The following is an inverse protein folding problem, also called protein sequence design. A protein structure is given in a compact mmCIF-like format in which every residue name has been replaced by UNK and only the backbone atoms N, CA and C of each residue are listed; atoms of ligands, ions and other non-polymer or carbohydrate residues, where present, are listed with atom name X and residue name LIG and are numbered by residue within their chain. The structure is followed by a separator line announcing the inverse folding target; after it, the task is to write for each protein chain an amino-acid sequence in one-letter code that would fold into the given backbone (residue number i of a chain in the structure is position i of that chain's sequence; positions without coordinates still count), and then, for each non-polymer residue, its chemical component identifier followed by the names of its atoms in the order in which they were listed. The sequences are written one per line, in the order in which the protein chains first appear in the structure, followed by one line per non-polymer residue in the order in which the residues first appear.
data_IF_804245185249
#
_entry.id   IF_804245185249
#
_cell.length_a   1.000
_cell.length_b   1.000
_cell.length_c   1.000
_cell.angle_alpha   90.00
_cell.angle_beta   90.00
_cell.angle_gamma   90.00
#
_symmetry.space_group_name_H-M   'P 1'
#
loop_
_entity.id
_entity.type
_entity.pdbx_description
1 polymer ?
#
# COMPACT_ATOMS: atom_id res chain seq x y z
N UNK A 1 -14.69 1.49 -0.25
CA UNK A 1 -14.15 1.45 -1.24
C UNK A 1 -15.23 2.39 -2.55
N UNK A 2 -16.26 2.04 -2.58
CA UNK A 2 -17.27 3.10 -3.50
C UNK A 2 -16.87 4.29 -3.63
N UNK A 3 -17.16 5.01 -2.25
CA UNK A 3 -17.18 6.19 -2.10
C UNK A 3 -15.57 6.55 -2.98
N UNK A 4 -14.81 6.16 -2.65
CA UNK A 4 -13.12 6.71 -3.27
C UNK A 4 -13.36 6.76 -4.52
N UNK A 5 -13.80 5.12 -5.05
CA UNK A 5 -14.11 5.41 -6.49
C UNK A 5 -14.76 6.45 -6.95
N UNK A 6 -15.76 6.46 -6.64
CA UNK A 6 -17.00 8.10 -7.17
C UNK A 6 -16.07 8.87 -7.30
N UNK A 7 -15.11 9.18 -6.13
CA UNK A 7 -14.50 10.54 -5.59
C UNK A 7 -13.29 11.05 -7.33
N UNK A 8 -12.33 9.82 -7.04
CA UNK A 8 -11.81 9.60 -8.46
C UNK A 8 -12.52 9.64 -9.83
N UNK A 9 -12.72 9.25 -9.99
CA UNK A 9 -14.13 9.46 -11.29
C UNK A 9 -14.47 10.76 -11.43
N UNK A 10 -15.06 11.45 -10.64
CA UNK A 10 -15.24 12.78 -10.80
C UNK A 10 -13.56 13.57 -11.12
N UNK A 11 -12.87 13.74 -10.50
CA UNK A 11 -11.59 14.10 -10.89
C UNK A 11 -11.40 13.24 -12.41
N UNK A 12 -11.50 12.68 -13.25
CA UNK A 12 -10.69 11.64 -13.91
C UNK A 12 -11.82 12.76 -15.42
N UNK A 13 -12.86 12.77 -15.15
CA UNK A 13 -13.82 13.50 -15.81
C UNK A 13 -13.77 15.05 -15.88
N UNK A 14 -13.61 15.54 -14.46
CA UNK A 14 -12.92 17.50 -14.15
C UNK A 14 -12.19 17.56 -15.16
N UNK A 15 -10.86 16.92 -15.06
CA UNK A 15 -9.44 17.39 -15.61
C UNK A 15 -8.74 16.36 -16.93
N UNK A 16 -9.87 15.50 -17.17
CA UNK A 16 -9.48 14.89 -18.78
C UNK A 16 -8.46 13.73 -18.78
N UNK A 17 -8.00 12.96 -17.21
CA UNK A 17 -7.46 12.71 -17.01
C UNK A 17 -7.58 11.27 -16.83
N UNK A 18 -7.09 10.21 -17.72
CA UNK A 18 -7.84 9.03 -17.08
C UNK A 18 -7.27 7.87 -15.67
N UNK A 19 -8.37 7.96 -15.10
CA UNK A 19 -8.38 7.45 -13.79
C UNK A 19 -8.76 5.66 -13.80
N UNK A 20 -8.05 4.97 -13.38
CA UNK A 20 -8.84 3.58 -12.89
C UNK A 20 -8.44 3.34 -11.47
N UNK A 21 -9.20 2.76 -10.93
CA UNK A 21 -9.60 2.32 -9.67
C UNK A 21 -9.92 0.83 -9.01
N UNK A 22 -8.87 0.34 -8.69
CA UNK A 22 -8.75 -1.27 -8.22
C UNK A 22 -8.61 -1.36 -6.96
N UNK A 23 -9.97 -1.50 -6.28
CA UNK A 23 -10.03 -1.70 -4.44
C UNK A 23 -10.15 -3.04 -4.27
N UNK A 24 -8.58 -3.27 -3.40
CA UNK A 24 -8.57 -4.55 -3.04
C UNK A 24 -9.00 -4.75 -1.33
N UNK A 25 -10.00 -5.41 -1.19
CA UNK A 25 -10.39 -5.24 0.10
C UNK A 25 -9.93 -6.49 0.99
N UNK A 26 -8.89 -6.48 1.28
CA UNK A 26 -7.95 -7.46 2.27
C UNK A 26 -6.92 -6.63 3.47
N UNK A 27 -6.59 -7.16 4.33
CA UNK A 27 -5.63 -6.76 5.03
C UNK A 27 -4.16 -6.45 4.17
N UNK A 28 -3.17 -5.54 4.57
CA UNK A 28 -2.02 -5.54 4.26
C UNK A 28 -1.54 -6.97 4.03
N UNK A 29 -1.25 -7.29 5.06
CA UNK A 29 0.05 -8.83 4.84
C UNK A 29 -0.64 -9.80 3.98
N UNK A 30 -2.42 -9.97 3.85
CA UNK A 30 -2.88 -10.49 3.14
C UNK A 30 -2.84 -10.26 1.99
N UNK A 31 -2.50 -9.03 1.24
CA UNK A 31 -2.25 -8.69 -0.39
C UNK A 31 -0.97 -9.74 -0.79
N UNK A 32 -1.83 -10.63 -1.84
CA UNK A 32 -0.37 -10.80 -2.89
C UNK A 32 -0.53 -10.19 -4.03
N UNK A 33 0.96 -10.66 -4.63
CA UNK A 33 0.75 -10.19 -6.09
C UNK A 33 -0.04 -10.43 -7.12
N UNK A 34 -1.07 -11.53 -7.01
CA UNK A 34 -1.85 -11.62 -7.93
C UNK A 34 -3.10 -10.78 -8.25
N UNK A 35 -3.52 -10.14 -6.52
CA UNK A 35 -4.43 -8.67 -6.41
C UNK A 35 -4.35 -7.88 -6.93
N UNK A 36 -2.53 -7.69 -7.73
CA UNK A 36 -2.11 -6.68 -7.90
C UNK A 36 -2.02 -6.43 -9.33
N UNK A 37 -2.64 -5.92 -10.30
CA UNK A 37 -2.93 -5.84 -11.54
C UNK A 37 -1.55 -5.08 -11.90
N UNK A 38 -0.40 -5.34 -12.00
CA UNK A 38 0.82 -4.59 -12.41
C UNK A 38 1.02 -4.79 -13.96
N UNK A 39 0.87 -4.15 -14.80
CA UNK A 39 1.24 -4.07 -16.29
C UNK A 39 2.93 -3.66 -16.75
N UNK A 40 3.03 -4.31 -18.11
CA UNK A 40 4.69 -3.85 -18.23
C UNK A 40 4.29 -2.64 -18.83
N UNK A 41 5.49 -2.04 -18.46
CA UNK A 41 5.18 -0.35 -19.47
C UNK A 41 4.73 0.39 -18.36
N UNK A 42 4.42 0.08 -17.65
CA UNK A 42 3.90 1.43 -15.93
C UNK A 42 5.00 1.61 -15.65
N UNK A 43 4.97 2.65 -14.67
CA UNK A 43 5.91 2.97 -13.36
C UNK A 43 4.92 2.67 -12.10
N UNK A 44 5.69 1.58 -11.75
CA UNK A 44 4.92 1.79 -10.24
C UNK A 44 5.77 2.02 -9.00
N UNK A 45 4.64 2.96 -8.36
CA UNK A 45 4.75 3.52 -6.67
C UNK A 45 4.11 2.86 -5.91
N UNK A 46 4.74 3.49 -4.99
CA UNK A 46 4.17 2.31 -3.79
C UNK A 46 4.06 3.20 -2.46
N UNK A 47 3.10 3.50 -1.95
CA UNK A 47 2.60 4.56 -0.76
C UNK A 47 2.42 3.73 0.33
N UNK A 48 3.29 4.21 1.77
CA UNK A 48 2.57 3.22 3.05
C UNK A 48 2.32 4.33 3.87
N UNK A 49 0.81 4.95 3.58
CA UNK A 49 0.57 5.87 4.66
C UNK A 49 0.12 5.59 6.00
N UNK A 50 0.76 5.93 6.85
CA UNK A 50 0.46 5.25 8.18
C UNK A 50 0.41 3.95 8.91
N UNK A 51 1.18 3.15 8.25
CA UNK A 51 0.50 1.84 7.65
C UNK A 51 1.48 0.92 9.14
N UNK A 52 2.91 1.34 9.08
CA UNK A 52 4.06 0.14 9.39
C UNK A 52 4.10 0.79 11.06
N UNK A 53 2.86 1.73 11.77
CA UNK A 53 3.60 1.73 13.18
C UNK A 53 2.19 0.78 13.78
N UNK A 54 1.35 0.24 12.69
CA UNK A 54 0.44 -0.52 13.19
C UNK A 54 0.70 -2.22 13.25
N UNK A 55 1.41 -2.91 12.56
CA UNK A 55 2.18 -3.78 12.15
C UNK A 55 3.36 -4.39 12.86
N UNK A 56 3.17 -5.22 14.07
CA UNK A 56 3.94 -5.60 14.79
C UNK A 56 5.83 -6.18 14.42
N UNK A 57 6.53 -5.41 15.01
CA UNK A 57 7.72 -5.72 14.61
C UNK A 57 8.31 -7.10 14.89
N UNK A 58 9.83 -7.32 14.77
CA UNK A 58 10.28 -8.93 15.06
C UNK A 58 10.26 -8.70 16.48
N UNK A 59 9.77 -7.98 17.55
CA UNK A 59 10.21 -7.88 19.16
C UNK A 59 8.98 -8.11 19.53
N UNK A 60 7.98 -8.38 18.97
CA UNK A 60 6.43 -8.52 19.16
C UNK A 60 5.90 -9.98 18.49
N UNK A 61 6.18 -10.02 17.69
CA UNK A 61 5.43 -11.03 16.64
C UNK A 61 6.73 -12.13 15.76
N UNK A 62 6.40 -13.65 15.95
CA UNK A 62 7.82 -14.08 15.29
C UNK A 62 7.56 -14.31 13.68
N UNK A 63 5.86 -13.91 13.32
CA UNK A 63 5.62 -14.37 12.03
C UNK A 63 6.09 -12.77 11.18
N UNK A 64 6.43 -11.81 11.84
CA UNK A 64 6.88 -10.55 11.42
C UNK A 64 5.72 -10.02 10.12
N UNK A 65 4.71 -9.67 10.00
CA UNK A 65 3.59 -9.46 8.94
C UNK A 65 4.43 -8.23 8.15
N UNK A 66 5.01 -7.66 9.17
CA UNK A 66 6.01 -5.95 8.49
C UNK A 66 6.86 -6.39 7.58
N UNK A 67 7.39 -7.58 7.61
CA UNK A 67 9.07 -8.08 6.69
C UNK A 67 8.20 -8.86 5.08
N UNK A 68 6.86 -9.32 5.43
CA UNK A 68 6.29 -10.58 4.27
C UNK A 68 5.82 -8.94 3.53
N UNK A 69 5.13 -8.42 3.83
CA UNK A 69 4.76 -6.99 2.69
C UNK A 69 6.23 -6.28 2.49
N UNK A 70 6.92 -5.95 3.21
CA UNK A 70 8.24 -4.82 2.59
C UNK A 70 8.69 -6.09 1.77
N UNK A 71 8.75 -7.23 1.53
CA UNK A 71 9.59 -8.20 0.83
C UNK A 71 8.73 -8.69 -0.50
N UNK A 72 7.46 -8.52 -0.46
CA UNK A 72 6.51 -8.25 -1.47
C UNK A 72 6.71 -7.12 -2.40
N UNK A 73 6.58 -5.73 -1.65
CA UNK A 73 6.60 -4.24 -2.50
C UNK A 73 8.16 -4.50 -2.70
N UNK A 74 9.20 -4.69 -2.37
CA UNK A 74 10.55 -4.88 -3.06
C UNK A 74 10.50 -6.09 -4.08
N UNK A 75 9.74 -7.21 -3.93
CA UNK A 75 9.26 -7.91 -5.03
C UNK A 75 9.03 -7.04 -6.76
N UNK A 76 8.32 -6.13 -6.63
CA UNK A 76 7.58 -5.56 -7.31
C UNK A 76 8.51 -4.56 -7.89
N UNK A 77 9.68 -4.47 -7.17
CA UNK A 77 10.39 -3.25 -7.96
C UNK A 77 9.75 -1.60 -8.61
N UNK A 78 9.54 -1.35 -6.90
CA UNK A 78 8.49 0.01 -7.73
C UNK A 78 9.87 1.07 -8.11
N UNK A 79 10.18 2.24 -8.71
CA UNK A 79 10.56 3.15 -9.13
C UNK A 79 10.66 3.95 -7.99
N UNK A 80 9.40 3.83 -7.11
CA UNK A 80 9.61 4.99 -5.74
C UNK A 80 8.58 3.53 -4.34
N UNK A 81 9.04 4.14 -3.55
CA UNK A 81 8.50 3.89 -1.88
C UNK A 81 8.53 4.84 -1.31
N UNK A 82 7.39 5.39 -1.19
CA UNK A 82 6.87 6.62 0.06
C UNK A 82 6.38 6.18 1.55
N UNK A 83 6.99 6.00 2.73
CA UNK A 83 6.81 6.12 3.78
C UNK A 83 6.32 7.59 4.53
N UNK A 84 4.68 7.38 5.07
CA UNK A 84 4.63 8.19 6.08
C UNK A 84 4.56 7.68 7.61
N UNK A 85 4.59 8.02 8.70
CA UNK A 85 4.94 7.42 9.89
C UNK A 85 4.47 8.38 11.29
N UNK A 86 3.61 8.33 12.54
CA UNK A 86 3.93 8.99 13.00
C UNK A 86 5.17 8.75 13.90
N UNK A 87 6.02 10.45 14.29
CA UNK A 87 7.34 9.76 15.09
C UNK A 87 6.59 10.04 16.98
N UNK A 88 6.34 8.64 16.99
CA UNK A 88 6.00 8.46 18.30
C UNK A 88 6.46 6.95 18.84
N UNK A 89 7.76 7.15 19.94
CA UNK A 89 8.19 5.51 20.61
C UNK A 89 7.01 5.72 21.20
N UNK A 90 5.93 4.46 20.85
CA UNK A 90 5.37 3.72 21.57
C UNK A 90 6.07 1.97 21.52
N UNK A 91 7.37 2.04 21.91
CA UNK A 91 7.70 0.39 22.52
C UNK A 91 7.04 0.67 23.83
N UNK A 92 5.99 -0.41 23.66
CA UNK A 92 5.81 -0.43 25.57
C UNK A 92 6.68 -1.22 25.64
N UNK A 93 7.18 -0.90 27.02
CA UNK A 93 7.59 -2.00 28.00
C UNK A 93 7.12 -3.11 28.79
#
# INVERSE_FOLDING_TARGET
LEAVRKKLEKISEKFGIPVEFHGVPVFAPDVTRDMIDIRPGEALAVNFPLQLHHTADESVDVNNPRDGLLRLVKSLSPKVTTLVEQESTTTSL
#
